data_IF_881683249074
#
_entry.id   IF_881683249074
#
_cell.length_a   1.000
_cell.length_b   1.000
_cell.length_c   1.000
_cell.angle_alpha   90.00
_cell.angle_beta   90.00
_cell.angle_gamma   90.00
#
_symmetry.space_group_name_H-M   'P 1'
#
loop_
_entity.id
_entity.type
_entity.pdbx_description
1 polymer ?
#
# COMPACT_ATOMS: atom_id res chain seq x y z
N UNK A 1 14.33 -18.49 -21.01
CA UNK A 1 13.68 -19.04 -20.20
C UNK A 1 12.64 -18.24 -18.95
N UNK A 2 11.53 -18.76 -19.35
CA UNK A 2 9.99 -18.31 -18.60
C UNK A 2 10.65 -17.79 -17.17
N UNK A 3 10.13 -17.26 -16.84
CA UNK A 3 10.00 -16.28 -16.05
C UNK A 3 8.69 -16.54 -15.00
N UNK A 4 8.81 -17.30 -13.95
CA UNK A 4 7.22 -17.88 -13.00
C UNK A 4 6.48 -16.59 -12.26
N UNK A 5 5.59 -16.22 -13.17
CA UNK A 5 4.78 -14.85 -12.72
C UNK A 5 4.36 -15.24 -11.71
N UNK A 6 3.75 -16.52 -11.16
CA UNK A 6 2.94 -17.27 -9.83
C UNK A 6 4.20 -17.52 -8.80
N UNK A 7 3.78 -17.27 -7.81
CA UNK A 7 5.13 -17.29 -6.24
C UNK A 7 4.31 -18.42 -5.38
N UNK A 8 4.85 -19.68 -5.64
CA UNK A 8 4.29 -20.80 -5.29
C UNK A 8 3.57 -20.01 -3.16
N UNK A 9 4.75 -19.43 -2.41
CA UNK A 9 4.82 -19.26 -1.66
C UNK A 9 4.86 -17.74 -1.19
N UNK A 10 4.74 -16.50 0.05
CA UNK A 10 4.60 -15.83 0.20
C UNK A 10 6.09 -14.99 0.32
N UNK A 11 6.79 -15.96 1.04
CA UNK A 11 8.02 -16.61 1.02
C UNK A 11 9.19 -15.94 -0.69
N UNK A 12 8.42 -17.06 -1.53
CA UNK A 12 8.87 -16.24 -2.84
C UNK A 12 8.89 -14.80 -3.42
N UNK A 13 7.66 -14.92 -3.23
CA UNK A 13 7.30 -12.84 -3.43
C UNK A 13 8.38 -12.42 -2.95
N UNK A 14 8.42 -12.39 -0.99
CA UNK A 14 9.37 -11.42 -0.19
C UNK A 14 10.75 -11.41 -0.86
N UNK A 15 11.54 -12.39 -1.46
CA UNK A 15 12.95 -12.88 -2.22
C UNK A 15 13.18 -12.05 -3.64
N UNK A 16 12.01 -12.28 -4.59
CA UNK A 16 12.17 -11.40 -5.37
C UNK A 16 11.81 -9.67 -5.35
N UNK A 17 11.39 -9.47 -3.89
CA UNK A 17 11.26 -7.71 -4.07
C UNK A 17 12.11 -7.47 -3.06
N UNK A 18 12.92 -8.13 -2.36
CA UNK A 18 14.31 -7.70 -1.65
C UNK A 18 15.29 -7.61 -2.77
N UNK A 19 15.54 -8.45 -3.34
CA UNK A 19 16.31 -8.75 -4.65
C UNK A 19 16.00 -7.52 -5.65
N UNK A 20 15.21 -7.43 -5.59
CA UNK A 20 14.91 -6.27 -6.58
C UNK A 20 15.21 -4.44 -5.94
N UNK A 21 15.03 -4.66 -4.47
CA UNK A 21 15.40 -3.41 -4.11
C UNK A 21 16.72 -3.23 -3.83
N UNK A 22 17.60 -4.35 -3.95
CA UNK A 22 19.05 -4.29 -3.74
C UNK A 22 19.63 -4.97 -2.75
N UNK A 23 18.57 -6.69 -1.99
CA UNK A 23 19.47 -7.43 -2.03
C UNK A 23 19.16 -7.24 -0.07
N UNK A 24 19.74 -8.55 0.30
CA UNK A 24 19.51 -8.61 1.63
C UNK A 24 19.91 -7.95 2.83
N UNK A 25 21.71 -7.73 2.25
CA UNK A 25 22.14 -6.37 3.13
C UNK A 25 21.73 -5.18 3.15
N UNK A 26 21.50 -5.04 2.08
CA UNK A 26 20.54 -3.31 1.87
C UNK A 26 19.39 -3.49 2.68
N UNK A 27 18.34 -4.64 2.13
CA UNK A 27 17.13 -4.33 3.50
C UNK A 27 17.24 -4.65 4.49
N UNK A 28 18.24 -5.60 4.96
CA UNK A 28 18.20 -5.73 6.20
C UNK A 28 18.92 -4.76 7.56
N UNK A 29 19.34 -3.52 6.69
CA UNK A 29 19.89 -2.68 7.21
C UNK A 29 19.04 -1.53 7.22
N UNK A 30 18.46 -1.62 6.31
CA UNK A 30 16.84 -0.92 6.50
C UNK A 30 15.82 -0.91 7.43
N UNK A 31 15.67 -2.28 7.80
CA UNK A 31 14.90 -3.11 8.41
C UNK A 31 15.52 -2.98 9.99
N UNK A 32 16.51 -2.98 10.19
CA UNK A 32 17.08 -3.20 11.73
C UNK A 32 18.39 -2.42 11.41
N UNK A 33 18.56 -1.16 11.48
CA UNK A 33 19.45 -0.20 11.32
C UNK A 33 20.45 -0.29 12.44
N UNK A 34 19.88 -0.74 13.73
CA UNK A 34 20.77 -0.86 14.99
C UNK A 34 21.34 -2.24 15.11
N UNK A 35 21.42 -3.25 14.21
CA UNK A 35 22.18 -4.19 13.87
C UNK A 35 23.15 -3.76 12.76
N UNK A 36 24.67 -4.91 13.19
CA UNK A 36 25.69 -4.76 11.85
C UNK A 36 24.82 -5.56 10.29
N UNK A 37 26.05 -4.79 9.44
CA UNK A 37 25.00 -5.13 7.88
C UNK A 37 24.73 -6.80 8.28
N UNK A 38 26.03 -7.43 8.36
CA UNK A 38 25.86 -9.07 8.34
C UNK A 38 24.79 -9.57 9.30
N UNK A 39 24.61 -9.10 10.28
CA UNK A 39 23.66 -9.39 11.34
C UNK A 39 22.56 -9.14 10.77
N UNK A 40 21.94 -8.18 10.19
CA UNK A 40 20.53 -7.89 9.76
C UNK A 40 20.50 -8.63 8.33
N UNK A 41 21.43 -8.60 7.91
CA UNK A 41 21.24 -9.98 6.79
C UNK A 41 21.17 -11.47 6.60
N UNK A 42 21.77 -11.31 7.59
CA UNK A 42 21.43 -12.84 8.62
C UNK A 42 20.21 -12.80 8.79
N UNK A 43 19.80 -12.13 9.63
CA UNK A 43 18.29 -12.32 10.41
C UNK A 43 17.26 -12.34 9.20
N UNK A 44 17.68 -11.37 8.16
CA UNK A 44 16.73 -11.27 6.88
C UNK A 44 16.84 -12.54 6.18
N UNK A 45 17.62 -13.03 5.85
CA UNK A 45 17.81 -13.95 5.32
C UNK A 45 16.73 -15.36 5.95
N UNK A 46 16.96 -15.45 7.10
CA UNK A 46 16.34 -16.55 8.16
C UNK A 46 14.66 -16.24 8.14
N UNK A 47 14.49 -14.90 8.17
CA UNK A 47 13.02 -14.77 7.96
C UNK A 47 12.23 -14.91 6.55
N UNK A 48 13.29 -14.94 5.61
CA UNK A 48 13.11 -15.31 4.05
C UNK A 48 12.89 -16.65 3.86
N UNK A 49 13.55 -17.52 5.10
CA UNK A 49 13.64 -19.16 4.78
C UNK A 49 12.21 -19.52 5.30
N UNK A 50 11.45 -20.60 4.42
CA UNK A 50 9.96 -21.06 4.57
C UNK A 50 10.75 -22.22 5.97
N UNK A 51 11.20 -22.26 6.11
CA UNK A 51 12.01 -23.57 7.03
C UNK A 51 11.59 -23.36 8.31
N UNK A 52 12.31 -21.54 8.62
CA UNK A 52 12.53 -21.39 10.03
C UNK A 52 11.85 -20.28 10.55
N UNK A 53 11.21 -20.61 11.64
CA UNK A 53 10.34 -19.75 12.47
C UNK A 53 10.36 -18.29 12.29
N UNK A 54 11.33 -17.77 12.30
CA UNK A 54 11.49 -16.06 12.39
C UNK A 54 10.89 -16.11 10.68
N UNK A 55 9.81 -14.90 10.75
CA UNK A 55 9.32 -14.29 10.10
C UNK A 55 9.11 -12.59 10.33
N UNK A 56 8.73 -12.24 8.84
CA UNK A 56 8.56 -10.85 9.05
C UNK A 56 7.49 -10.17 9.77
N UNK A 57 7.33 -9.21 10.41
CA UNK A 57 5.70 -8.61 10.68
C UNK A 57 5.16 -8.19 9.82
N UNK A 58 3.79 -8.23 9.96
CA UNK A 58 3.08 -7.46 8.73
C UNK A 58 3.64 -6.22 8.38
N UNK A 59 4.10 -5.20 9.58
CA UNK A 59 4.53 -3.78 9.14
C UNK A 59 5.77 -3.95 8.57
N UNK A 60 6.57 -4.75 8.40
CA UNK A 60 7.46 -5.00 7.59
C UNK A 60 7.16 -5.44 6.23
N UNK A 61 6.51 -6.31 6.13
CA UNK A 61 5.68 -6.96 4.95
C UNK A 61 5.52 -5.65 3.99
N UNK A 62 4.38 -5.01 4.45
CA UNK A 62 4.25 -3.92 4.59
C UNK A 62 4.78 -2.63 3.59
N UNK A 63 5.96 -2.25 4.45
CA UNK A 63 7.04 -1.49 3.96
C UNK A 63 7.84 -1.88 2.89
N UNK A 64 7.99 -3.51 2.56
CA UNK A 64 8.72 -3.83 1.68
C UNK A 64 8.10 -3.99 0.36
N UNK A 65 6.50 -4.44 0.21
CA UNK A 65 5.61 -4.18 -0.40
C UNK A 65 5.38 -2.62 -1.23
N UNK A 66 5.46 -1.71 -0.10
CA UNK A 66 5.98 -0.46 -0.45
C UNK A 66 7.10 0.11 -1.60
N UNK A 67 8.34 -0.59 -0.68
CA UNK A 67 9.66 -0.17 -1.29
C UNK A 67 9.73 -1.03 -2.25
N UNK A 68 9.01 -2.15 -2.46
CA UNK A 68 8.85 -2.80 -4.05
C UNK A 68 8.25 -2.28 -5.39
N UNK A 69 7.17 -1.30 -4.58
CA UNK A 69 6.58 -0.67 -5.77
C UNK A 69 7.30 0.46 -6.60
N UNK A 70 8.25 1.12 -5.45
CA UNK A 70 8.68 2.09 -6.21
C UNK A 70 10.04 2.24 -6.71
N UNK A 71 10.33 0.48 -6.93
CA UNK A 71 11.39 0.06 -7.83
C UNK A 71 10.65 -0.81 -8.89
N UNK A 72 9.57 -0.87 -9.17
CA UNK A 72 8.80 -1.30 -9.93
C UNK A 72 8.33 -2.86 -9.52
N UNK A 73 9.08 -3.42 -8.21
CA UNK A 73 8.52 -5.20 -8.40
C UNK A 73 7.03 -4.98 -7.59
N UNK A 74 6.08 -5.95 -7.65
CA UNK A 74 4.64 -5.67 -7.62
C UNK A 74 4.38 -7.25 -6.79
N UNK A 75 5.68 -8.02 -6.52
CA UNK A 75 5.48 -9.52 -6.23
C UNK A 75 4.75 -9.68 -4.90
N UNK A 76 4.61 -8.73 -3.96
CA UNK A 76 4.41 -9.06 -2.85
C UNK A 76 2.50 -9.22 -3.23
N UNK A 77 2.04 -8.09 -3.50
CA UNK A 77 0.56 -7.72 -4.03
C UNK A 77 0.18 -8.71 -4.84
N UNK A 78 1.19 -8.89 -6.10
CA UNK A 78 0.07 -9.67 -6.62
C UNK A 78 -0.13 -11.08 -6.36
N UNK A 79 0.50 -11.60 -5.43
CA UNK A 79 0.81 -13.00 -4.86
C UNK A 79 0.04 -12.40 -3.56
N UNK A 80 -0.05 -11.89 -2.73
CA UNK A 80 -1.42 -11.64 -1.64
C UNK A 80 -2.88 -11.73 -2.35
N UNK A 81 -3.21 -11.06 -3.40
CA UNK A 81 -4.16 -10.86 -4.54
C UNK A 81 -5.06 -12.14 -4.76
N UNK A 82 -4.02 -13.00 -5.24
CA UNK A 82 -4.13 -13.96 -6.31
C UNK A 82 -4.32 -15.17 -5.42
N UNK A 83 -3.62 -15.11 -4.28
CA UNK A 83 -4.17 -15.89 -3.07
C UNK A 83 -5.24 -16.09 -2.54
N UNK A 84 -5.44 -14.57 -2.28
CA UNK A 84 -6.61 -14.15 -1.32
C UNK A 84 -8.02 -14.49 -2.42
N UNK A 85 -7.60 -14.12 -3.20
CA UNK A 85 -9.24 -14.51 -4.30
C UNK A 85 -9.68 -12.89 -5.09
N UNK A 86 -8.30 -11.93 -4.62
CA UNK A 86 -8.74 -10.77 -4.94
C UNK A 86 -8.23 -10.25 -6.95
N UNK A 87 -8.56 -9.55 -7.64
CA UNK A 87 -7.80 -9.34 -8.91
C UNK A 87 -6.16 -8.66 -8.77
N UNK A 88 -5.70 -8.94 -9.48
CA UNK A 88 -3.96 -8.04 -9.52
C UNK A 88 -4.30 -6.70 -9.35
N UNK A 89 -3.00 -6.45 -8.46
CA UNK A 89 -3.87 -4.45 -8.27
C UNK A 89 -3.20 -4.08 -9.12
N UNK A 90 -3.51 -3.17 -9.54
CA UNK A 90 -2.88 -1.85 -10.14
C UNK A 90 -2.15 -0.49 -9.24
N UNK A 91 -1.04 -0.15 -9.64
CA UNK A 91 -0.42 0.49 -8.96
C UNK A 91 -0.91 1.94 -9.03
N UNK A 92 -1.52 2.97 -7.92
CA UNK A 92 -1.89 4.17 -7.78
C UNK A 92 -0.67 5.15 -8.29
N UNK A 93 -1.00 5.99 -9.36
CA UNK A 93 0.21 7.02 -9.71
C UNK A 93 -0.48 7.75 -9.14
N UNK A 94 0.66 8.80 -8.57
CA UNK A 94 0.60 10.11 -8.13
C UNK A 94 -0.40 11.07 -8.55
N UNK A 95 -0.39 11.08 -9.88
CA UNK A 95 -1.17 11.97 -10.66
C UNK A 95 -2.71 11.85 -10.39
N UNK A 96 -2.71 10.24 -10.49
CA UNK A 96 -4.27 9.85 -10.19
C UNK A 96 -4.87 10.14 -8.71
N UNK A 97 -4.04 9.98 -7.79
CA UNK A 97 -4.09 10.45 -6.35
C UNK A 97 -4.76 11.79 -6.38
N UNK A 98 -3.76 12.85 -6.79
CA UNK A 98 -3.76 14.48 -6.85
C UNK A 98 -5.65 14.52 -7.30
N UNK A 99 -5.85 13.81 -8.82
CA UNK A 99 -6.97 14.12 -9.48
C UNK A 99 -8.55 13.43 -8.75
N UNK A 100 -7.91 12.85 -8.50
CA UNK A 100 -9.27 11.86 -7.06
C UNK A 100 -9.54 12.96 -6.13
N UNK A 101 -8.46 13.18 -5.21
CA UNK A 101 -8.55 14.30 -4.43
C UNK A 101 -9.42 15.82 -4.25
N UNK A 102 -8.95 16.46 -5.95
CA UNK A 102 -9.36 17.26 -6.50
C UNK A 102 -11.08 17.22 -6.24
N UNK A 103 -11.43 16.10 -7.07
CA UNK A 103 -12.89 15.78 -7.40
C UNK A 103 -13.37 15.50 -5.95
N UNK A 104 -13.14 15.05 -5.25
CA UNK A 104 -13.44 14.66 -3.89
C UNK A 104 -13.57 16.12 -3.48
N UNK A 105 -12.51 16.92 -3.54
CA UNK A 105 -12.69 18.35 -2.83
C UNK A 105 -14.01 19.22 -3.36
N UNK A 106 -14.20 19.00 -5.05
CA UNK A 106 -15.21 19.62 -5.42
C UNK A 106 -16.08 19.17 -5.22
N UNK A 107 -16.48 17.68 -4.90
CA UNK A 107 -17.96 17.20 -4.80
C UNK A 107 -18.44 17.91 -3.10
N UNK A 108 -17.28 17.66 -2.46
CA UNK A 108 -17.80 17.99 -1.04
C UNK A 108 -18.09 19.74 -1.16
N UNK A 109 -17.49 20.65 -1.26
CA UNK A 109 -17.58 21.87 -2.00
C UNK A 109 -19.31 22.32 -2.19
N UNK A 110 -19.74 20.89 -3.52
CA UNK A 110 -20.73 21.53 -4.00
C UNK A 110 -22.13 20.77 -3.00
N UNK A 111 -22.14 19.74 -2.13
CA UNK A 111 -22.39 19.28 -1.08
C UNK A 111 -22.88 20.64 -0.25
N UNK A 112 -22.01 20.98 0.00
CA UNK A 112 -22.18 22.19 1.18
C UNK A 112 -22.81 23.25 0.84
N UNK A 113 -22.60 23.66 -0.49
CA UNK A 113 -23.12 24.51 -1.14
C UNK A 113 -24.71 24.26 -1.23
N UNK A 114 -25.25 22.98 -1.18
CA UNK A 114 -26.54 22.69 -1.75
C UNK A 114 -27.06 22.78 -0.30
N UNK A 115 -26.47 22.65 1.01
CA UNK A 115 -27.02 22.56 2.20
C UNK A 115 -27.18 23.82 2.47
N UNK A 116 -26.22 24.66 2.33
CA UNK A 116 -26.64 26.27 2.53
C UNK A 116 -28.25 26.75 1.98
N UNK A 117 -28.02 26.22 0.64
CA UNK A 117 -29.53 26.69 0.02
C UNK A 117 -30.46 25.99 0.75
N UNK A 118 -30.45 24.93 1.30
CA UNK A 118 -31.31 24.09 1.84
C UNK A 118 -31.73 24.91 3.19
N UNK A 119 -30.66 25.33 4.06
CA UNK A 119 -30.88 26.19 5.29
C UNK A 119 -31.37 27.48 5.13
N UNK A 120 -30.89 28.10 4.12
CA UNK A 120 -31.51 29.50 3.80
C UNK A 120 -32.87 29.53 3.26
N UNK A 121 -33.20 28.12 2.45
CA UNK A 121 -34.74 28.38 2.04
C UNK A 121 -35.61 27.65 3.07
N UNK A 122 -35.15 26.79 4.47
CA UNK A 122 -35.88 26.83 5.29
C UNK A 122 -36.11 28.05 5.90
N UNK A 123 -35.09 28.50 6.32
CA UNK A 123 -35.36 29.72 7.46
C UNK A 123 -36.14 30.97 6.83
N UNK A 124 -36.18 30.94 5.44
CA UNK A 124 -37.32 31.99 4.40
C UNK A 124 -38.64 31.47 4.62
N UNK A 125 -38.61 30.03 4.58
CA UNK A 125 -40.03 29.53 4.81
C UNK A 125 -41.07 29.39 6.34
N UNK A 126 -39.42 29.58 7.15
CA UNK A 126 -39.97 29.93 8.66
C UNK A 126 -40.33 31.64 9.01
N UNK A 127 -39.50 32.33 8.27
CA UNK A 127 -40.07 33.96 8.51
C UNK A 127 -41.46 34.01 7.86
N UNK A 128 -41.79 33.56 6.78
CA UNK A 128 -42.77 33.64 5.97
C UNK A 128 -44.15 33.26 7.01
N UNK A 129 -44.32 31.84 7.67
CA UNK A 129 -44.98 31.52 8.42
C UNK A 129 -45.35 32.69 9.72
N UNK A 130 -44.21 32.88 10.13
CA UNK A 130 -44.52 34.15 11.22
C UNK A 130 -45.13 34.89 10.98
N UNK A 131 -45.27 35.76 9.63
CA UNK A 131 -45.96 36.79 9.05
C UNK A 131 -47.07 36.38 8.94
#
# INVERSE_FOLDING_TARGET
MQMSLMHESLNDALRETVQAIGGTKKVGCMLWPEMTADHASSRLRDCLNIDRREKLSPEQVEMLSRMGRQVGCHAIMAHLCRTTGYAEPVPVEPEDEIARMQREFVDATKSLGQLAARIESMQSNKLQRVA
#
